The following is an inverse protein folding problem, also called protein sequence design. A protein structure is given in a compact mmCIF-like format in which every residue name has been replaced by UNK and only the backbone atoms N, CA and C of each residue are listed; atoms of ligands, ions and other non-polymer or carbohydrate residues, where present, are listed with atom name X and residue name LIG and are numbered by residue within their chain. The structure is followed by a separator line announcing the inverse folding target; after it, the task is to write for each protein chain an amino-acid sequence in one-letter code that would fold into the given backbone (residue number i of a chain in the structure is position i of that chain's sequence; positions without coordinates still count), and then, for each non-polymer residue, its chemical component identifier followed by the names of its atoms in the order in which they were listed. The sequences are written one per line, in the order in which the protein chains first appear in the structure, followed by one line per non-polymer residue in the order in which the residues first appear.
data_IF_972654951454
#
_entry.id   IF_972654951454
#
_cell.length_a   1.000
_cell.length_b   1.000
_cell.length_c   1.000
_cell.angle_alpha   90.00
_cell.angle_beta   90.00
_cell.angle_gamma   90.00
#
_symmetry.space_group_name_H-M   'P 1'
#
loop_
_entity.id
_entity.type
_entity.pdbx_description
1 polymer ?
#
# COMPACT_ATOMS: atom_id res chain seq x y z
N UNK A 1 -5.33 -31.34 -13.11
CA UNK A 1 -5.57 -30.45 -11.79
C UNK A 1 -6.12 -29.37 -12.07
N UNK A 2 -7.42 -29.21 -11.44
CA UNK A 2 -7.96 -27.82 -11.54
C UNK A 2 -7.38 -27.03 -10.83
N UNK A 3 -7.53 -25.50 -11.44
CA UNK A 3 -6.93 -24.30 -10.75
C UNK A 3 -7.82 -23.77 -9.59
N UNK A 4 -7.69 -23.40 -8.23
CA UNK A 4 -9.17 -22.96 -7.33
C UNK A 4 -9.54 -21.41 -7.66
N UNK A 5 -10.33 -21.58 -7.82
CA UNK A 5 -10.76 -20.24 -7.82
C UNK A 5 -11.18 -19.17 -6.58
N UNK A 6 -10.03 -17.59 -6.32
CA UNK A 6 -10.31 -17.18 -5.32
C UNK A 6 -10.63 -15.77 -6.11
N UNK A 7 -11.20 -15.36 -5.15
CA UNK A 7 -11.12 -13.50 -5.17
C UNK A 7 -10.89 -12.82 -3.71
N UNK A 8 -9.69 -12.92 -3.80
CA UNK A 8 -9.15 -12.19 -2.21
C UNK A 8 -8.88 -11.01 -2.49
N UNK A 9 -9.60 -9.96 -2.03
CA UNK A 9 -9.59 -8.48 -2.34
C UNK A 9 -8.93 -7.89 -0.99
N UNK A 10 -7.85 -7.18 -0.85
CA UNK A 10 -7.23 -7.21 0.46
C UNK A 10 -7.21 -4.98 0.42
N UNK A 11 -7.22 -4.79 1.31
CA UNK A 11 -7.18 -3.30 1.47
C UNK A 11 -6.29 -3.38 2.86
N UNK A 12 -4.61 -2.79 2.19
CA UNK A 12 -3.76 -2.52 2.79
C UNK A 12 -3.53 -1.04 3.52
N UNK A 13 -2.83 -0.47 4.54
CA UNK A 13 -2.63 0.80 4.96
C UNK A 13 -1.46 0.73 5.68
N UNK A 14 -0.39 1.18 5.46
CA UNK A 14 0.75 1.37 6.53
C UNK A 14 1.23 2.75 5.91
N UNK A 15 1.90 3.35 7.53
CA UNK A 15 2.30 4.56 7.24
C UNK A 15 4.03 4.79 7.79
N UNK A 16 4.88 6.01 7.08
CA UNK A 16 5.78 6.91 7.59
C UNK A 16 5.96 6.26 9.32
N UNK A 17 7.21 6.33 9.72
CA UNK A 17 7.84 6.21 11.51
C UNK A 17 7.25 7.71 12.04
N UNK A 18 6.62 7.56 12.90
CA UNK A 18 6.33 8.38 13.75
C UNK A 18 4.42 9.31 12.71
N UNK A 19 4.37 8.97 11.86
CA UNK A 19 3.48 9.85 10.38
C UNK A 19 4.09 11.23 10.12
N UNK A 20 5.76 11.12 10.29
CA UNK A 20 6.52 12.33 9.50
C UNK A 20 6.45 11.85 8.12
N UNK A 21 5.93 13.44 7.66
CA UNK A 21 5.76 13.74 6.06
C UNK A 21 7.01 13.19 5.33
N UNK A 22 7.38 11.57 5.25
CA UNK A 22 8.73 11.53 4.48
C UNK A 22 8.50 10.78 3.04
N UNK A 23 7.33 10.85 3.05
CA UNK A 23 6.74 10.68 1.28
C UNK A 23 6.91 12.04 0.35
N UNK A 24 7.65 12.66 0.01
CA UNK A 24 7.99 13.45 -0.99
C UNK A 24 7.14 13.26 -2.22
N UNK A 25 7.38 14.09 -3.09
CA UNK A 25 6.47 13.74 -4.35
C UNK A 25 7.42 13.13 -5.26
N UNK A 26 8.79 13.01 -4.91
CA UNK A 26 9.57 12.49 -5.71
C UNK A 26 10.00 10.63 -5.01
N UNK A 27 9.55 10.83 -3.91
CA UNK A 27 9.84 9.54 -3.40
C UNK A 27 8.33 9.17 -3.44
N UNK A 28 7.68 9.58 -3.38
CA UNK A 28 6.40 8.90 -3.26
C UNK A 28 6.50 7.86 -4.73
N UNK A 29 6.83 8.70 -5.73
CA UNK A 29 6.41 8.33 -7.66
C UNK A 29 7.36 7.16 -7.59
N UNK A 30 8.38 6.91 -6.77
CA UNK A 30 9.21 5.88 -6.57
C UNK A 30 8.83 5.00 -5.90
N UNK A 31 8.59 5.11 -5.02
CA UNK A 31 7.50 3.78 -3.82
C UNK A 31 6.60 2.86 -4.50
N UNK A 32 5.77 3.93 -5.27
CA UNK A 32 4.40 2.92 -5.66
C UNK A 32 5.03 2.49 -7.56
N UNK A 33 5.99 2.77 -7.55
CA UNK A 33 6.72 1.95 -8.94
C UNK A 33 6.91 0.56 -8.13
N UNK A 34 7.91 0.99 -7.15
CA UNK A 34 8.35 -0.20 -6.33
C UNK A 34 7.26 -1.02 -6.06
N UNK A 35 6.49 -0.48 -5.11
CA UNK A 35 5.73 -1.68 -4.90
C UNK A 35 4.85 -2.29 -5.98
N UNK A 36 4.16 -1.49 -7.06
CA UNK A 36 3.88 -2.80 -8.30
C UNK A 36 4.53 -3.34 -8.45
N UNK A 37 6.02 -3.30 -8.72
CA UNK A 37 6.83 -4.28 -9.20
C UNK A 37 7.22 -4.71 -8.49
N UNK A 38 7.14 -5.30 -6.92
CA UNK A 38 7.50 -6.33 -6.13
C UNK A 38 6.00 -7.13 -5.98
N UNK A 39 4.80 -6.32 -6.38
CA UNK A 39 3.41 -7.00 -6.41
C UNK A 39 3.43 -8.24 -7.68
N UNK A 40 3.93 -7.26 -8.89
CA UNK A 40 3.95 -8.39 -9.59
C UNK A 40 4.83 -9.50 -10.00
N UNK A 41 5.98 -9.30 -8.85
CA UNK A 41 6.87 -10.26 -8.50
C UNK A 41 6.46 -11.88 -7.83
N UNK A 42 5.41 -11.17 -7.06
CA UNK A 42 4.68 -11.93 -6.07
C UNK A 42 3.51 -12.44 -6.78
N UNK A 43 3.14 -12.23 -7.72
CA UNK A 43 1.69 -12.60 -8.76
C UNK A 43 0.26 -11.91 -7.88
N UNK A 44 0.96 -10.51 -7.22
CA UNK A 44 -0.40 -9.52 -6.65
C UNK A 44 -0.87 -8.82 -7.87
N UNK A 45 -1.84 -8.53 -8.11
CA UNK A 45 -3.04 -7.72 -8.48
C UNK A 45 -2.93 -6.29 -8.27
N UNK A 46 -2.36 -5.40 -8.68
CA UNK A 46 -2.47 -4.00 -8.20
C UNK A 46 -3.97 -3.07 -8.67
N UNK A 47 -4.70 -3.56 -7.88
CA UNK A 47 -6.12 -2.46 -8.15
C UNK A 47 -6.24 -1.34 -8.17
N UNK A 48 -5.33 -0.38 -6.65
CA UNK A 48 -5.09 0.92 -6.72
C UNK A 48 -4.07 1.46 -5.71
N UNK A 49 -3.28 2.28 -6.13
CA UNK A 49 -2.43 2.22 -4.78
C UNK A 49 -2.46 3.92 -4.67
N UNK A 50 -2.55 4.50 -3.92
CA UNK A 50 -2.65 5.83 -3.62
C UNK A 50 -2.20 6.62 -1.73
N UNK A 51 -2.14 7.67 -1.44
CA UNK A 51 -1.76 8.08 -0.07
C UNK A 51 -1.14 9.60 0.04
N UNK A 52 -0.69 9.71 1.40
CA UNK A 52 -0.25 10.81 1.36
C UNK A 52 0.75 10.99 2.07
N UNK A 53 1.31 12.10 2.09
CA UNK A 53 3.22 12.04 2.95
C UNK A 53 3.16 11.40 3.66
N UNK A 54 2.60 10.85 4.44
CA UNK A 54 3.00 10.09 5.35
C UNK A 54 2.24 9.07 5.89
N UNK A 55 1.53 8.03 4.70
CA UNK A 55 0.92 6.96 4.42
C UNK A 55 0.42 6.13 2.99
N UNK A 56 0.32 5.18 2.82
CA UNK A 56 0.22 4.57 1.69
C UNK A 56 -1.10 3.47 1.85
N UNK A 57 -1.91 3.67 1.25
CA UNK A 57 -3.09 2.58 0.69
C UNK A 57 -3.10 2.04 -0.71
N UNK A 58 -3.05 0.39 -0.45
CA UNK A 58 -3.12 -0.25 -1.93
C UNK A 58 -4.09 -0.93 -1.50
N UNK A 59 -4.76 -1.39 -3.04
CA UNK A 59 -5.62 -2.45 -3.10
C UNK A 59 -5.43 -3.43 -3.72
N UNK A 60 -5.62 -4.59 -3.40
CA UNK A 60 -4.78 -5.67 -4.48
C UNK A 60 -5.82 -7.15 -4.39
N UNK A 61 -5.63 -7.56 -5.87
CA UNK A 61 -6.46 -8.93 -5.12
C UNK A 61 -4.89 -9.97 -5.14
N UNK A 62 -5.29 -10.69 -4.13
CA UNK A 62 -3.71 -11.33 -3.76
C UNK A 62 -4.05 -12.99 -3.91
N UNK A 63 -3.00 -13.97 -4.67
CA UNK A 63 -3.05 -15.06 -4.89
C UNK A 63 -3.07 -15.90 -3.26
N UNK A 64 -4.06 -16.91 -3.50
CA UNK A 64 -4.64 -17.80 -1.88
C UNK A 64 -2.79 -18.33 -1.30
N UNK A 65 -1.94 -18.62 -2.23
CA UNK A 65 -0.65 -19.39 -1.72
C UNK A 65 0.29 -18.09 -1.20
N UNK A 66 -0.55 -16.81 -0.62
CA UNK A 66 0.69 -15.84 -0.60
C UNK A 66 -0.13 -14.95 1.34
N UNK A 67 0.83 -15.15 1.69
CA UNK A 67 0.47 -14.49 3.20
C UNK A 67 0.64 -12.78 3.08
N UNK A 68 -0.51 -12.64 4.06
CA UNK A 68 -0.45 -11.30 4.36
C UNK A 68 0.44 -10.58 4.85
N UNK A 69 1.43 -10.88 5.71
CA UNK A 69 2.10 -10.85 6.13
C UNK A 69 3.80 -10.81 5.78
N UNK A 70 3.84 -11.84 5.06
CA UNK A 70 4.43 -12.05 3.76
C UNK A 70 4.81 -11.23 2.60
N UNK A 71 3.31 -10.84 1.89
CA UNK A 71 3.46 -9.21 1.19
C UNK A 71 3.51 -8.17 1.97
N UNK A 72 3.29 -7.40 2.90
CA UNK A 72 3.70 -6.76 3.27
C UNK A 72 4.67 -6.28 3.75
N UNK A 73 5.67 -7.07 4.47
CA UNK A 73 7.16 -7.39 4.61
C UNK A 73 7.71 -7.48 3.30
N UNK A 74 7.98 -8.17 2.35
CA UNK A 74 8.73 -7.76 0.82
C UNK A 74 8.16 -6.21 0.05
N UNK A 75 6.94 -5.58 0.27
CA UNK A 75 6.58 -4.71 -0.09
C UNK A 75 7.24 -3.55 0.98
N UNK A 76 7.14 -3.29 1.99
CA UNK A 76 7.87 -2.13 2.85
C UNK A 76 9.87 -2.35 2.30
N UNK A 77 9.92 -3.92 2.60
CA UNK A 77 11.43 -3.74 2.44
C UNK A 77 12.05 -3.49 1.44
N UNK A 78 11.39 -3.87 0.20
CA UNK A 78 11.73 -2.94 -1.25
C UNK A 78 11.90 -1.72 -1.27
N UNK A 79 11.06 -1.04 -0.88
CA UNK A 79 10.53 0.41 -1.17
C UNK A 79 11.46 0.81 0.25
N UNK A 80 11.30 0.59 1.01
CA UNK A 80 12.36 1.70 2.13
C UNK A 80 14.08 1.10 1.71
N UNK A 81 14.21 0.00 1.27
CA UNK A 81 15.36 -0.21 0.53
C UNK A 81 16.01 1.08 -0.45
N UNK A 82 15.09 0.35 -1.10
CA UNK A 82 15.01 2.40 -2.59
C UNK A 82 14.97 3.34 -2.07
N UNK A 83 14.65 3.45 -1.24
CA UNK A 83 14.80 5.23 -0.35
C UNK A 83 16.15 5.67 0.17
N UNK A 84 16.12 4.42 1.01
CA UNK A 84 18.01 4.71 1.84
C UNK A 84 19.06 4.42 0.92
N UNK A 85 19.09 3.42 0.14
CA UNK A 85 20.27 3.27 -0.57
C UNK A 85 20.18 3.47 -2.13
N UNK A 86 19.14 3.28 -2.76
CA UNK A 86 19.26 3.57 -4.31
C UNK A 86 18.95 5.32 -4.30
N UNK A 87 18.14 5.74 -4.02
CA UNK A 87 18.01 7.13 -4.05
C UNK A 87 19.17 7.85 -2.70
N UNK A 88 19.84 7.31 -2.15
CA UNK A 88 20.61 8.22 -1.61
C UNK A 88 20.11 8.78 -0.29
N UNK A 89 18.99 8.57 0.04
CA UNK A 89 18.41 9.07 1.35
C UNK A 89 18.56 8.16 2.89
N UNK A 90 19.87 7.60 2.72
CA UNK A 90 19.84 7.00 4.24
C UNK A 90 20.24 7.77 5.81
N UNK A 91 18.62 7.02 6.57
CA UNK A 91 18.36 7.54 7.63
C UNK A 91 17.38 8.58 7.80
N UNK A 92 17.00 8.77 6.82
CA UNK A 92 15.93 9.79 6.08
C UNK A 92 14.76 9.29 6.08
N UNK A 93 14.52 7.91 6.09
CA UNK A 93 13.36 7.32 5.87
C UNK A 93 13.16 5.96 6.27
N UNK A 94 11.64 5.83 6.59
CA UNK A 94 11.45 4.57 7.83
C UNK A 94 9.53 4.11 7.73
N UNK A 95 9.36 3.28 7.51
CA UNK A 95 8.07 2.88 7.48
C UNK A 95 7.80 2.49 9.43
N UNK A 96 6.87 2.80 9.69
CA UNK A 96 6.28 2.40 10.89
C UNK A 96 5.86 0.88 10.98
N UNK A 97 6.71 0.04 12.09
CA UNK A 97 6.63 -1.45 11.82
C UNK A 97 5.23 -2.05 11.74
N UNK A 98 3.72 -1.15 11.81
CA UNK A 98 2.39 -1.80 11.93
C UNK A 98 2.05 -1.96 10.23
N UNK A 99 1.06 -2.42 9.86
CA UNK A 99 0.12 -1.88 9.02
C UNK A 99 -0.97 -1.99 9.29
N UNK A 100 -2.43 -1.73 8.38
CA UNK A 100 -3.97 -2.51 8.77
C UNK A 100 -3.84 -3.41 7.53
N UNK A 101 -4.57 -4.31 7.67
CA UNK A 101 -5.21 -4.98 6.45
C UNK A 101 -6.79 -5.65 6.50
N UNK A 102 -7.31 -5.02 5.62
CA UNK A 102 -8.77 -5.25 5.61
C UNK A 102 -9.38 -6.44 4.52
N UNK A 103 -9.96 -7.07 4.48
CA UNK A 103 -10.68 -7.58 3.09
C UNK A 103 -11.90 -6.85 3.10
N UNK A 104 -11.81 -6.69 1.16
CA UNK A 104 -12.69 -6.58 0.65
C UNK A 104 -13.65 -6.93 -0.12
N UNK A 105 -15.36 -6.43 -0.28
CA UNK A 105 -15.76 -7.75 -1.30
C UNK A 105 -15.88 -7.37 -2.71
N UNK A 106 -16.58 -8.17 -3.46
CA UNK A 106 -15.75 -7.98 -4.90
C UNK A 106 -16.75 -6.12 -5.09
N UNK A 107 -17.88 -6.49 -5.48
CA UNK A 107 -18.85 -5.42 -5.41
C UNK A 107 -18.46 -4.43 -4.69
N UNK A 108 -17.55 -3.90 -3.26
CA UNK A 108 -16.96 -2.81 -3.17
C UNK A 108 -15.74 -2.32 -3.34
N UNK A 109 -15.14 -2.85 -4.22
CA UNK A 109 -13.64 -2.85 -5.33
C UNK A 109 -13.74 -1.56 -5.65
N UNK A 110 -14.53 -0.97 -6.37
CA UNK A 110 -14.93 0.28 -7.16
C UNK A 110 -14.94 1.54 -6.11
N UNK A 111 -15.99 1.41 -4.64
CA UNK A 111 -15.96 2.26 -3.79
C UNK A 111 -14.12 2.36 -3.18
N UNK A 112 -13.58 1.35 -2.92
CA UNK A 112 -12.14 1.51 -2.23
C UNK A 112 -11.36 2.05 -3.17
N UNK A 113 -11.59 1.75 -4.45
CA UNK A 113 -10.55 1.98 -5.35
C UNK A 113 -10.39 3.65 -5.51
N UNK A 114 -12.14 4.02 -5.49
CA UNK A 114 -11.86 5.77 -5.54
C UNK A 114 -11.60 6.08 -4.39
N UNK A 115 -11.72 5.86 -3.10
CA UNK A 115 -11.30 6.23 -1.85
C UNK A 115 -10.22 6.39 -2.01
N UNK A 116 -9.21 5.16 -2.53
CA UNK A 116 -7.69 5.21 -2.61
C UNK A 116 -6.76 6.40 -3.47
N UNK A 117 -7.30 6.79 -4.77
CA UNK A 117 -6.92 7.23 -5.72
C UNK A 117 -7.24 8.97 -5.21
N UNK A 118 -8.25 9.41 -4.33
CA UNK A 118 -8.62 10.15 -4.10
C UNK A 118 -8.27 10.70 -2.33
N UNK A 119 -7.15 10.34 -2.02
CA UNK A 119 -6.43 10.01 -0.75
C UNK A 119 -6.24 11.43 -0.24
N UNK A 120 -5.26 12.53 -0.88
CA UNK A 120 -5.25 14.05 -0.88
C UNK A 120 -6.17 14.24 -0.63
N UNK A 121 -7.19 14.53 -1.33
CA UNK A 121 -8.30 15.35 -1.74
C UNK A 121 -9.29 14.97 -0.14
N UNK A 122 -9.73 13.72 0.44
CA UNK A 122 -10.11 13.11 0.99
C UNK A 122 -9.78 13.86 2.21
N UNK A 123 -8.05 14.31 2.61
CA UNK A 123 -7.58 14.15 4.09
C UNK A 123 -7.74 16.11 3.78
N UNK A 124 -7.63 16.50 3.23
CA UNK A 124 -7.44 17.55 2.34
C UNK A 124 -8.44 18.69 2.91
N UNK A 125 -10.02 17.65 2.60
CA UNK A 125 -11.55 17.64 2.79
C UNK A 125 -11.90 17.54 4.75
N UNK A 126 -10.88 17.02 4.73
CA UNK A 126 -11.75 15.94 6.22
C UNK A 126 -12.72 14.67 5.72
N UNK A 127 -12.80 14.11 4.94
CA UNK A 127 -13.71 13.40 4.35
C UNK A 127 -13.25 11.99 4.42
N UNK A 128 -12.40 11.50 5.25
CA UNK A 128 -11.85 10.04 5.46
C UNK A 128 -12.40 9.57 5.80
N UNK A 129 -12.48 7.87 5.89
CA UNK A 129 -13.41 6.96 6.67
C UNK A 129 -12.57 6.54 7.55
N UNK A 130 -12.51 6.53 8.82
CA UNK A 130 -11.84 6.23 10.06
C UNK A 130 -11.52 4.13 9.79
N UNK A 131 -12.30 3.45 9.33
CA UNK A 131 -12.09 2.17 9.14
C UNK A 131 -11.31 1.72 8.12
N UNK A 132 -11.05 2.80 7.39
CA UNK A 132 -10.23 2.95 6.21
C UNK A 132 -9.00 3.57 6.01
N UNK A 133 -8.67 4.07 7.22
CA UNK A 133 -7.69 4.67 7.73
C UNK A 133 -6.69 4.20 8.90
N UNK A 134 -6.69 2.91 9.67
CA UNK A 134 -6.29 2.43 10.68
C UNK A 134 -4.89 1.48 10.50
N UNK A 135 -4.13 2.13 10.67
CA UNK A 135 -2.74 1.44 10.20
C UNK A 135 -2.06 1.23 11.71
#
# INVERSE_FOLDING_TARGET
MREPYTQLYVHLVWATWNRLPLLTPDRKAAVYACVKAECMRLKVEVLAIGGTEDHVHLLASVPATLTIATMVKQIKGSSSHLVTHTLGHLNEFKWQGAYGAFTVSKHLVPAVRSYILGQEEHHRKGTTDRDMELA
#
